data_IF_090466269352
#
_entry.id   IF_090466269352
#
_cell.length_a   1.000
_cell.length_b   1.000
_cell.length_c   1.000
_cell.angle_alpha   90.00
_cell.angle_beta   90.00
_cell.angle_gamma   90.00
#
_symmetry.space_group_name_H-M   'P 1'
#
loop_
_entity.id
_entity.type
_entity.pdbx_description
1 polymer ?
#
# COMPACT_ATOMS: atom_id res chain seq x y z
N UNK A 1 6.86 -14.04 9.96
CA UNK A 1 6.92 -13.10 9.19
C UNK A 1 6.86 -11.59 10.00
N UNK A 2 7.13 -10.36 9.27
CA UNK A 2 7.05 -9.06 9.79
C UNK A 2 6.55 -8.38 9.41
N UNK A 3 5.65 -7.78 9.76
CA UNK A 3 4.79 -6.19 9.25
C UNK A 3 4.94 -4.88 9.90
N UNK A 4 5.07 -3.88 9.11
CA UNK A 4 5.46 -2.70 10.01
C UNK A 4 5.65 -1.35 9.09
N UNK A 5 5.31 -0.31 9.92
CA UNK A 5 5.21 0.90 9.23
C UNK A 5 6.48 1.47 8.94
N UNK A 6 7.19 2.18 8.02
CA UNK A 6 8.67 2.92 8.08
C UNK A 6 8.38 4.03 6.75
N UNK A 7 9.86 4.55 6.94
CA UNK A 7 9.84 5.49 5.87
C UNK A 7 11.14 5.23 4.93
N UNK A 8 11.06 4.78 3.76
CA UNK A 8 12.62 5.16 2.75
C UNK A 8 13.56 5.85 2.93
N UNK A 9 14.69 5.65 2.92
CA UNK A 9 16.04 6.30 3.19
C UNK A 9 16.29 6.71 1.97
N UNK A 10 17.12 7.81 1.88
CA UNK A 10 17.58 8.66 1.11
C UNK A 10 18.42 7.53 -0.18
N UNK A 11 18.76 6.80 0.52
CA UNK A 11 19.70 5.81 -0.58
C UNK A 11 18.90 4.82 -1.17
N UNK A 12 17.73 5.20 -0.84
CA UNK A 12 16.36 4.35 -1.73
C UNK A 12 16.66 4.22 -3.41
N UNK A 13 16.85 3.57 -4.47
CA UNK A 13 16.81 3.73 -6.05
C UNK A 13 15.98 3.10 -6.55
N UNK A 14 14.66 3.44 -6.45
CA UNK A 14 13.76 2.35 -7.72
C UNK A 14 13.47 3.44 -9.14
N UNK A 15 14.91 2.30 -10.13
CA UNK A 15 14.68 3.03 -10.99
C UNK A 15 14.47 1.92 -12.47
N UNK A 16 13.66 2.69 -13.50
CA UNK A 16 13.11 1.82 -14.13
C UNK A 16 14.30 0.97 -15.11
N UNK A 17 14.97 1.51 -15.53
CA UNK A 17 15.62 1.25 -16.71
C UNK A 17 17.35 0.66 -15.80
N UNK A 18 16.95 0.30 -14.03
CA UNK A 18 18.00 -0.25 -13.95
C UNK A 18 18.16 -1.34 -13.56
N UNK A 19 18.97 -2.78 -13.99
CA UNK A 19 19.13 -4.13 -13.46
C UNK A 19 18.65 -4.36 -12.04
N UNK A 20 19.51 -3.36 -11.12
CA UNK A 20 18.85 -3.74 -9.98
C UNK A 20 18.39 -2.54 -9.39
N UNK A 21 17.50 -2.88 -8.60
CA UNK A 21 16.79 -2.06 -7.43
C UNK A 21 17.02 -2.33 -5.98
N UNK A 22 16.87 -0.84 -5.23
CA UNK A 22 17.56 -1.11 -3.47
C UNK A 22 16.62 0.14 -3.19
N UNK A 23 16.03 -0.82 -1.99
CA UNK A 23 15.27 -0.04 -0.79
C UNK A 23 16.25 -0.64 0.22
N UNK A 24 15.87 0.79 1.20
CA UNK A 24 16.94 1.25 2.25
C UNK A 24 15.77 1.87 3.57
N UNK A 25 15.84 1.07 4.20
CA UNK A 25 14.95 1.48 5.46
C UNK A 25 15.11 1.02 6.84
N UNK A 26 14.74 1.66 7.82
CA UNK A 26 14.78 1.63 9.08
C UNK A 26 14.05 0.28 9.68
N UNK A 27 14.60 -0.29 10.56
CA UNK A 27 13.87 -1.61 11.45
C UNK A 27 13.60 -0.88 12.77
N UNK A 28 11.95 -1.02 13.28
CA UNK A 28 11.28 -0.34 14.48
C UNK A 28 12.20 -1.52 15.32
N UNK A 29 12.42 -1.01 16.35
CA UNK A 29 13.63 -1.62 17.49
C UNK A 29 12.42 -3.41 17.83
N UNK A 30 11.04 -2.94 18.23
CA UNK A 30 9.93 -4.33 18.31
C UNK A 30 10.67 -5.45 17.40
N UNK A 31 10.86 -4.92 15.78
CA UNK A 31 11.17 -5.55 15.10
C UNK A 31 12.53 -6.02 14.47
N UNK A 32 13.41 -5.60 15.11
CA UNK A 32 14.81 -5.54 15.38
C UNK A 32 14.67 -6.81 16.45
N UNK A 33 14.03 -6.72 17.84
CA UNK A 33 14.45 -7.45 18.69
C UNK A 33 13.44 -9.13 18.60
N UNK A 34 12.96 -8.77 17.58
CA UNK A 34 11.85 -10.10 17.11
C UNK A 34 13.17 -10.95 16.23
N UNK A 35 13.78 -10.47 15.00
CA UNK A 35 14.43 -10.96 14.17
C UNK A 35 15.65 -11.56 15.09
N UNK A 36 16.57 -10.63 15.99
CA UNK A 36 17.57 -11.39 16.65
C UNK A 36 17.07 -12.83 17.31
N UNK A 37 15.89 -12.82 17.80
CA UNK A 37 15.45 -14.14 18.75
C UNK A 37 14.94 -15.26 17.47
N UNK A 38 14.69 -14.94 16.07
CA UNK A 38 14.15 -15.85 15.26
C UNK A 38 15.59 -15.91 14.59
N UNK A 39 16.41 -14.97 14.56
CA UNK A 39 17.94 -15.26 13.98
C UNK A 39 18.76 -16.44 14.62
N UNK A 40 18.62 -16.52 16.33
CA UNK A 40 19.09 -17.42 17.56
C UNK A 40 18.38 -18.40 17.07
N UNK A 41 17.02 -18.40 16.78
CA UNK A 41 16.74 -19.94 16.83
C UNK A 41 17.19 -20.85 15.62
N UNK A 42 16.93 -19.99 14.50
CA UNK A 42 17.55 -20.13 13.21
C UNK A 42 18.99 -21.35 12.98
N UNK A 43 19.72 -20.27 13.37
CA UNK A 43 20.83 -20.66 14.02
C UNK A 43 21.82 -21.67 15.05
N UNK A 44 21.04 -21.49 16.00
CA UNK A 44 21.16 -22.86 16.67
C UNK A 44 21.01 -23.90 16.21
N UNK A 45 20.06 -24.18 15.20
CA UNK A 45 20.36 -25.73 14.39
C UNK A 45 21.79 -25.92 14.01
N UNK A 46 22.25 -25.02 13.51
CA UNK A 46 23.72 -25.24 12.57
C UNK A 46 24.83 -24.12 12.72
N UNK A 47 24.90 -23.55 13.98
CA UNK A 47 26.29 -22.60 14.16
C UNK A 47 26.56 -22.15 15.90
N UNK A 48 27.78 -22.51 16.07
CA UNK A 48 27.83 -22.12 17.66
C UNK A 48 28.88 -21.01 17.76
N UNK A 49 28.69 -19.58 16.37
CA UNK A 49 29.03 -18.60 16.76
C UNK A 49 27.68 -17.11 16.42
N UNK A 50 28.63 -16.19 17.19
CA UNK A 50 27.43 -14.70 17.17
C UNK A 50 27.66 -14.11 15.60
N UNK A 51 26.33 -15.04 14.88
CA UNK A 51 26.72 -14.55 13.56
C UNK A 51 25.86 -12.72 13.91
N UNK A 52 26.70 -11.97 12.70
CA UNK A 52 26.28 -10.87 12.43
C UNK A 52 24.75 -10.92 11.99
N UNK A 53 24.21 -9.11 12.33
CA UNK A 53 22.32 -9.03 12.01
C UNK A 53 22.36 -8.93 11.13
N UNK A 54 21.05 -8.81 10.63
CA UNK A 54 20.74 -8.82 9.50
C UNK A 54 20.62 -7.06 8.31
N UNK A 55 20.91 -6.40 9.33
CA UNK A 55 21.21 -5.28 9.07
C UNK A 55 22.02 -4.13 9.59
N UNK A 56 23.08 -3.01 9.16
CA UNK A 56 24.01 -2.33 9.12
C UNK A 56 23.38 -1.20 10.47
N UNK A 57 24.34 -0.98 11.53
CA UNK A 57 24.43 -0.09 12.10
C UNK A 57 23.50 -0.06 12.98
N UNK A 58 22.58 1.25 13.05
CA UNK A 58 21.28 1.67 14.01
C UNK A 58 20.05 0.54 13.56
N UNK A 59 20.49 -0.41 12.94
CA UNK A 59 19.00 -0.84 12.37
C UNK A 59 18.45 -0.62 10.87
N UNK A 60 19.78 -0.07 10.16
CA UNK A 60 19.38 0.20 8.77
C UNK A 60 19.63 -0.66 7.74
N UNK A 61 18.51 -1.51 7.03
CA UNK A 61 18.76 -2.26 6.38
C UNK A 61 18.57 -2.17 4.85
N UNK A 62 19.91 -2.57 4.19
CA UNK A 62 19.48 -2.46 2.13
C UNK A 62 19.39 -3.31 1.95
N UNK A 63 17.80 -3.90 0.98
CA UNK A 63 17.60 -4.93 0.51
C UNK A 63 17.44 -4.46 -0.82
N UNK A 64 18.72 -5.07 -1.56
CA UNK A 64 19.15 -5.49 -3.04
C UNK A 64 18.26 -6.25 -4.13
N UNK A 65 17.27 -5.90 -5.17
CA UNK A 65 16.88 -6.94 -5.94
C UNK A 65 17.25 -7.15 -7.25
N UNK A 66 17.07 -8.03 -7.90
CA UNK A 66 16.76 -7.71 -9.27
C UNK A 66 15.29 -7.40 -9.94
N UNK A 67 15.35 -6.31 -10.68
CA UNK A 67 13.65 -6.16 -11.25
C UNK A 67 13.64 -7.65 -12.59
N UNK A 68 14.66 -8.39 -13.37
CA UNK A 68 14.01 -9.04 -14.53
C UNK A 68 13.94 -10.14 -14.06
N UNK A 69 14.82 -10.55 -12.50
CA UNK A 69 14.21 -11.68 -11.61
C UNK A 69 13.88 -11.63 -11.03
N UNK A 70 12.44 -12.06 -11.12
CA UNK A 70 11.15 -11.88 -10.54
C UNK A 70 10.73 -13.06 -9.33
N UNK A 71 11.73 -14.12 -9.22
CA UNK A 71 11.75 -14.69 -8.15
C UNK A 71 11.83 -13.79 -6.23
N UNK A 72 12.55 -12.94 -6.85
CA UNK A 72 12.85 -12.07 -5.36
C UNK A 72 12.50 -10.78 -5.51
N UNK A 73 11.69 -10.14 -6.50
CA UNK A 73 11.34 -8.94 -6.20
C UNK A 73 10.49 -8.52 -5.53
N UNK A 74 9.97 -7.79 -4.37
CA UNK A 74 8.79 -7.59 -3.82
C UNK A 74 7.75 -6.86 -4.73
N UNK A 75 6.43 -7.46 -4.04
CA UNK A 75 5.46 -7.04 -4.39
C UNK A 75 5.09 -5.48 -4.50
N UNK A 76 4.65 -4.22 -5.13
CA UNK A 76 4.82 -2.76 -5.26
C UNK A 76 2.71 -2.93 -4.69
N UNK A 77 2.70 -2.39 -3.93
CA UNK A 77 0.91 -2.14 -3.70
C UNK A 77 0.82 -0.73 -3.39
N UNK A 78 -0.06 -0.20 -4.10
CA UNK A 78 -0.79 1.35 -3.38
C UNK A 78 -1.41 0.57 -1.78
N UNK A 79 -2.11 2.27 -1.28
CA UNK A 79 -2.68 2.26 -0.14
C UNK A 79 -3.63 1.56 0.14
N UNK A 80 -4.65 1.01 -1.37
CA UNK A 80 -5.25 0.28 -0.83
C UNK A 80 -5.51 -1.19 -1.39
N UNK A 81 -3.88 -1.43 -1.65
CA UNK A 81 -3.21 -3.13 -1.67
C UNK A 81 -3.31 -3.53 -3.13
N UNK A 82 -3.79 -2.55 -3.50
CA UNK A 82 -3.86 -3.13 -5.60
C UNK A 82 -2.59 -2.69 -5.89
N UNK A 83 -2.43 -3.39 -6.95
CA UNK A 83 -0.35 -3.69 -7.67
C UNK A 83 -0.29 -2.43 -7.95
N UNK A 84 1.30 -1.77 -8.19
CA UNK A 84 1.49 -0.64 -8.78
C UNK A 84 1.94 -1.50 -9.93
N UNK A 85 1.87 -0.35 -11.40
CA UNK A 85 2.54 -0.67 -12.33
C UNK A 85 3.78 -0.21 -12.70
N UNK A 86 4.59 -0.02 -13.26
CA UNK A 86 5.56 0.69 -14.10
C UNK A 86 5.76 2.14 -13.45
N UNK A 87 4.99 3.11 -13.79
CA UNK A 87 4.54 4.55 -13.83
C UNK A 87 4.21 4.54 -12.06
N UNK A 88 3.29 3.80 -11.76
CA UNK A 88 3.22 4.01 -10.24
C UNK A 88 4.72 3.60 -9.36
N UNK A 89 5.73 2.70 -9.67
CA UNK A 89 6.76 2.59 -9.47
C UNK A 89 7.86 3.75 -9.55
N UNK A 90 7.99 4.16 -10.52
CA UNK A 90 8.62 5.80 -10.47
C UNK A 90 8.39 6.91 -9.23
N UNK A 91 6.84 6.84 -9.06
CA UNK A 91 6.48 7.45 -8.24
C UNK A 91 6.73 7.38 -6.75
N UNK A 92 7.39 6.09 -6.20
CA UNK A 92 8.19 6.33 -5.19
C UNK A 92 9.34 6.60 -5.02
N UNK A 93 9.37 7.39 -4.22
CA UNK A 93 10.46 8.12 -3.80
C UNK A 93 11.23 7.54 -2.46
N UNK A 94 12.52 8.69 -1.89
CA UNK A 94 13.02 8.33 -0.43
C UNK A 94 12.05 9.32 0.04
N UNK A 95 11.68 9.26 1.32
CA UNK A 95 10.75 10.45 1.64
C UNK A 95 9.53 9.23 2.47
N UNK A 96 9.55 8.45 1.06
CA UNK A 96 7.65 7.34 0.90
C UNK A 96 7.52 6.77 2.51
N UNK A 97 6.53 6.93 2.60
CA UNK A 97 5.89 6.18 3.70
C UNK A 97 5.18 4.82 3.81
N UNK A 98 6.28 3.58 4.11
CA UNK A 98 5.30 2.61 3.31
C UNK A 98 5.30 1.56 4.80
N UNK A 99 4.33 0.84 4.44
CA UNK A 99 4.51 -0.62 5.05
C UNK A 99 4.58 -2.13 4.50
N UNK A 100 6.16 -2.29 5.23
CA UNK A 100 7.08 -3.48 4.58
C UNK A 100 6.20 -4.95 5.50
N UNK A 101 6.07 -5.92 4.38
CA UNK A 101 6.10 -7.07 4.82
C UNK A 101 7.52 -7.56 4.37
N UNK A 102 8.34 -8.09 5.41
CA UNK A 102 9.30 -8.47 5.39
C UNK A 102 9.56 -10.37 5.40
N UNK A 103 10.26 -11.47 5.25
CA UNK A 103 10.77 -12.44 5.71
C UNK A 103 11.96 -12.39 6.05
N UNK A 104 12.27 -13.68 7.64
CA UNK A 104 13.48 -13.49 7.85
C UNK A 104 14.30 -14.83 7.27
N UNK A 105 15.15 -15.10 6.32
CA UNK A 105 15.80 -16.36 5.43
C UNK A 105 16.96 -16.85 6.04
N UNK A 106 17.37 -18.07 5.82
CA UNK A 106 18.63 -18.79 6.43
C UNK A 106 19.38 -18.29 5.28
N UNK A 107 20.76 -18.14 5.36
CA UNK A 107 21.29 -18.20 4.32
C UNK A 107 22.67 -18.89 4.78
N UNK A 108 22.57 -19.98 3.45
CA UNK A 108 24.35 -20.87 3.99
C UNK A 108 25.76 -20.15 3.79
N UNK A 109 25.68 -19.77 2.26
CA UNK A 109 27.10 -19.12 1.52
C UNK A 109 26.72 -18.01 1.53
N UNK A 110 28.30 -17.34 2.19
CA UNK A 110 29.56 -17.45 2.24
C UNK A 110 29.61 -18.17 3.91
N UNK A 111 29.06 -17.25 4.80
CA UNK A 111 28.72 -17.76 6.49
C UNK A 111 27.27 -18.22 6.46
N UNK A 112 27.19 -19.24 7.26
CA UNK A 112 26.24 -19.38 7.78
C UNK A 112 25.41 -18.27 8.54
N UNK A 113 24.24 -17.68 7.87
CA UNK A 113 23.52 -16.10 8.69
C UNK A 113 21.98 -16.09 8.13
N UNK A 114 21.42 -15.23 8.56
CA UNK A 114 20.26 -14.82 8.22
C UNK A 114 20.10 -13.91 7.31
N UNK A 115 19.01 -13.47 6.07
CA UNK A 115 19.21 -12.06 5.50
C UNK A 115 17.30 -11.67 5.75
N UNK A 116 17.01 -10.42 5.48
CA UNK A 116 15.66 -9.84 5.45
C UNK A 116 15.64 -10.21 3.86
N UNK A 117 14.71 -10.15 3.35
CA UNK A 117 13.67 -10.38 2.33
C UNK A 117 12.45 -9.51 2.37
N UNK A 118 12.11 -8.47 1.44
CA UNK A 118 11.13 -7.96 1.29
C UNK A 118 10.09 -8.36 0.56
N UNK A 119 8.80 -9.12 0.79
CA UNK A 119 7.46 -9.31 0.01
C UNK A 119 6.94 -8.62 -0.33
N UNK A 120 6.41 -7.41 0.21
CA UNK A 120 5.64 -6.15 0.03
C UNK A 120 6.18 -5.30 0.56
N UNK A 121 5.69 -4.39 -0.39
CA UNK A 121 5.76 -2.74 -0.05
C UNK A 121 4.63 -1.77 -0.37
N UNK A 122 3.63 -1.44 0.25
CA UNK A 122 2.88 -0.92 0.47
C UNK A 122 2.91 0.78 0.43
N UNK A 123 2.52 1.42 -0.77
CA UNK A 123 2.80 2.57 -0.68
C UNK A 123 1.53 3.54 0.06
N UNK A 124 1.75 4.25 1.27
CA UNK A 124 0.74 4.62 1.86
C UNK A 124 0.09 5.68 1.48
N UNK A 125 0.53 6.85 0.47
CA UNK A 125 0.27 7.83 0.16
C UNK A 125 -0.09 7.90 -1.54
N UNK A 126 0.18 6.95 -1.91
CA UNK A 126 0.10 6.59 -3.69
C UNK A 126 -1.43 5.98 -3.50
N UNK A 127 -2.56 6.19 -4.03
CA UNK A 127 -3.30 5.37 -4.54
C UNK A 127 -2.65 4.76 -6.32
N UNK A 128 -2.89 3.87 -6.55
CA UNK A 128 -2.57 3.08 -8.07
C UNK A 128 -3.56 4.43 -8.85
N UNK A 129 -3.13 4.66 -10.03
CA UNK A 129 -3.74 5.45 -11.02
C UNK A 129 -4.93 4.36 -11.47
N UNK A 130 -6.10 5.01 -11.75
CA UNK A 130 -7.34 4.07 -11.89
C UNK A 130 -7.02 3.50 -13.43
N UNK A 131 -6.99 2.19 -13.56
CA UNK A 131 -6.45 1.84 -14.83
C UNK A 131 -7.84 2.09 -15.82
N UNK A 132 -7.82 2.90 -16.64
CA UNK A 132 -8.95 3.13 -17.30
C UNK A 132 -10.49 2.61 -17.72
N UNK A 133 -10.96 1.72 -16.37
CA UNK A 133 -12.10 1.64 -16.06
C UNK A 133 -12.93 2.54 -15.94
N UNK A 134 -13.80 2.40 -16.00
CA UNK A 134 -15.25 3.38 -15.05
C UNK A 134 -15.06 3.30 -13.67
N UNK A 135 -14.97 4.50 -13.50
CA UNK A 135 -14.03 5.07 -11.97
C UNK A 135 -14.93 4.29 -11.21
N UNK A 136 -14.68 3.43 -9.87
CA UNK A 136 -14.60 2.48 -9.13
C UNK A 136 -15.96 3.50 -8.31
N UNK A 137 -17.06 3.36 -8.19
CA UNK A 137 -18.18 4.16 -7.44
C UNK A 137 -17.93 4.72 -6.31
N UNK A 138 -16.74 4.39 -5.45
CA UNK A 138 -15.74 5.14 -4.62
C UNK A 138 -14.83 6.25 -5.12
N UNK A 139 -14.84 6.56 -5.94
CA UNK A 139 -14.03 7.66 -6.48
C UNK A 139 -15.28 8.83 -5.80
N UNK A 140 -14.86 9.55 -4.93
CA UNK A 140 -15.81 10.75 -4.76
C UNK A 140 -15.04 11.19 -5.61
N UNK A 141 -15.80 11.82 -6.54
CA UNK A 141 -16.07 12.90 -7.95
C UNK A 141 -17.29 13.38 -6.89
N UNK A 142 -16.39 15.11 -6.36
CA UNK A 142 -16.86 16.21 -5.62
C UNK A 142 -17.91 16.59 -6.69
N UNK A 143 -18.89 16.08 -6.93
CA UNK A 143 -19.96 16.44 -7.91
C UNK A 143 -20.69 17.51 -6.91
N UNK A 144 -20.47 19.23 -7.06
CA UNK A 144 -21.17 19.92 -6.56
C UNK A 144 -22.89 19.83 -7.12
N UNK A 145 -23.94 19.11 -6.59
CA UNK A 145 -24.99 19.21 -7.20
C UNK A 145 -25.59 20.06 -6.28
N UNK A 146 -26.15 21.16 -7.15
CA UNK A 146 -26.66 22.32 -6.14
C UNK A 146 -28.35 21.40 -5.73
N UNK A 147 -28.27 20.64 -4.68
CA UNK A 147 -29.15 20.56 -4.15
C UNK A 147 -30.59 21.37 -3.70
N UNK A 148 -31.75 21.34 -3.79
CA UNK A 148 -32.63 22.22 -3.69
C UNK A 148 -32.55 22.16 -2.25
N UNK A 149 -32.77 23.56 -1.98
CA UNK A 149 -32.58 23.64 0.12
C UNK A 149 -32.98 22.72 0.96
N UNK A 150 -34.35 22.74 0.55
CA UNK A 150 -34.95 21.68 1.12
C UNK A 150 -34.13 20.13 1.92
N UNK A 151 -33.58 19.99 0.28
CA UNK A 151 -33.22 18.04 0.68
C UNK A 151 -31.83 18.54 1.31
N UNK A 152 -31.12 19.68 1.51
CA UNK A 152 -29.86 19.56 2.22
C UNK A 152 -30.10 19.99 3.83
N UNK A 153 -30.54 20.94 3.90
CA UNK A 153 -31.51 20.53 5.19
C UNK A 153 -32.03 19.45 6.01
N UNK A 154 -32.37 18.38 5.39
CA UNK A 154 -32.93 17.12 5.63
C UNK A 154 -31.37 16.44 5.72
N UNK A 155 -30.27 16.52 4.69
CA UNK A 155 -29.12 15.57 4.85
C UNK A 155 -28.40 16.01 5.95
N UNK A 156 -28.20 17.31 6.31
CA UNK A 156 -27.43 17.74 7.63
C UNK A 156 -28.22 17.61 8.76
N UNK A 157 -29.65 16.80 8.81
CA UNK A 157 -30.30 16.78 9.79
C UNK A 157 -30.30 15.53 10.13
N UNK A 158 -30.04 14.54 8.92
CA UNK A 158 -29.68 13.02 9.16
C UNK A 158 -28.56 12.80 9.28
N UNK A 159 -27.35 13.33 8.84
CA UNK A 159 -26.01 13.12 9.49
C UNK A 159 -25.87 13.08 10.74
N UNK A 160 -26.96 13.65 11.77
CA UNK A 160 -27.05 13.92 13.17
C UNK A 160 -27.62 13.13 14.10
N UNK A 161 -28.48 11.94 13.09
CA UNK A 161 -29.45 11.29 13.57
C UNK A 161 -29.09 9.25 12.96
N UNK A 162 -28.18 8.84 14.12
CA UNK A 162 -27.95 7.17 13.16
C UNK A 162 -29.04 6.48 12.92
N UNK A 163 -30.23 6.96 12.45
CA UNK A 163 -31.21 5.84 12.06
C UNK A 163 -31.03 5.31 10.55
N UNK A 164 -30.44 4.30 10.31
CA UNK A 164 -30.19 3.27 9.48
C UNK A 164 -31.68 3.07 8.46
N UNK A 165 -32.69 3.14 8.84
CA UNK A 165 -33.82 3.52 8.26
C UNK A 165 -34.35 4.20 7.25
N UNK A 166 -33.52 5.52 7.45
CA UNK A 166 -34.29 6.59 6.98
C UNK A 166 -32.55 6.88 6.02
N UNK A 167 -31.45 6.47 6.32
CA UNK A 167 -30.53 6.51 4.94
C UNK A 167 -30.59 5.58 4.11
N UNK A 168 -31.41 4.52 4.28
CA UNK A 168 -31.61 3.74 2.90
C UNK A 168 -32.57 4.75 2.32
N UNK A 169 -33.79 5.68 2.59
CA UNK A 169 -34.49 6.19 1.65
C UNK A 169 -33.82 7.26 0.97
N UNK A 170 -33.18 7.87 1.51
CA UNK A 170 -31.97 8.91 0.84
C UNK A 170 -31.01 8.91 0.08
N UNK A 171 -30.70 7.43 0.38
CA UNK A 171 -29.95 6.82 -0.69
C UNK A 171 -30.36 6.87 -2.00
N UNK A 172 -31.95 6.12 -1.92
CA UNK A 172 -32.74 5.61 -3.22
C UNK A 172 -32.88 7.12 -3.59
N UNK A 173 -33.70 8.45 -2.91
CA UNK A 173 -33.81 9.48 -3.06
C UNK A 173 -32.82 10.35 -4.18
N UNK A 174 -31.63 9.95 -3.70
CA UNK A 174 -30.57 10.81 -4.22
C UNK A 174 -30.58 10.33 -5.57
N UNK A 175 -30.51 8.45 -5.60
CA UNK A 175 -29.91 7.80 -6.84
C UNK A 175 -30.91 7.79 -7.82
N UNK A 176 -32.57 8.38 -7.30
CA UNK A 176 -33.22 8.83 -8.47
C UNK A 176 -33.30 10.12 -9.16
N UNK A 177 -32.50 11.56 -8.32
CA UNK A 177 -32.29 12.64 -8.61
C UNK A 177 -31.05 12.76 -9.50
N UNK A 178 -30.62 11.92 -9.47
CA UNK A 178 -28.95 11.49 -10.41
C UNK A 178 -29.50 10.76 -11.57
N UNK A 179 -30.04 9.71 -11.73
CA UNK A 179 -31.09 9.26 -13.06
C UNK A 179 -31.53 9.92 -13.57
N UNK A 180 -32.69 11.12 -12.85
CA UNK A 180 -33.21 12.54 -13.56
C UNK A 180 -32.80 13.12 -14.31
N UNK A 181 -31.31 13.40 -13.46
CA UNK A 181 -30.50 15.24 -14.33
C UNK A 181 -29.54 14.08 -15.25
N UNK A 182 -29.01 12.45 -15.04
CA UNK A 182 -28.70 11.92 -16.48
C UNK A 182 -29.49 11.91 -17.62
N UNK A 183 -30.63 11.26 -17.57
CA UNK A 183 -31.98 11.67 -18.46
C UNK A 183 -31.83 12.89 -19.22
N UNK A 184 -31.65 14.13 -18.72
CA UNK A 184 -32.22 15.56 -18.82
C UNK A 184 -31.28 15.93 -19.68
N UNK A 185 -29.65 15.36 -19.69
CA UNK A 185 -28.57 15.80 -19.95
C UNK A 185 -28.30 14.61 -21.45
N UNK A 186 -28.79 13.35 -21.49
CA UNK A 186 -28.79 12.41 -22.53
C UNK A 186 -27.86 12.09 -22.19
N UNK A 187 -27.31 11.56 -21.20
CA UNK A 187 -26.29 10.83 -20.53
C UNK A 187 -26.62 9.26 -20.77
N UNK A 188 -27.54 8.85 -21.05
CA UNK A 188 -28.22 7.43 -20.74
C UNK A 188 -27.47 6.00 -21.96
N UNK A 189 -26.53 5.28 -21.44
CA UNK A 189 -26.02 4.50 -22.09
C UNK A 189 -26.75 3.04 -21.82
N UNK A 190 -27.95 3.08 -21.29
CA UNK A 190 -29.31 1.78 -21.30
C UNK A 190 -29.51 1.63 -22.95
N UNK A 191 -29.58 2.49 -24.15
CA UNK A 191 -30.03 1.91 -25.25
C UNK A 191 -29.19 1.89 -25.80
N UNK A 192 -27.93 0.86 -25.58
CA UNK A 192 -27.41 0.27 -26.89
C UNK A 192 -27.30 -1.15 -26.98
#
# INVERSE_FOLDING_TARGET
MYVFDTTLEPETSLVADNAYQRLVFLLPVAVMTAVKRDQRRMLKQQSTGKAAPPWHGDGRVSFTYSASAGSHAPVYVDRRDSPLGTQGLQRVRPGCKVRLTLRQIFRRQPKPGTKLQVLKAQILHLDAPHQGGLASPHSIQDVSLALPLDLLQDVERLAIQEDWSMQAWLHDAIETQVRQARLRLGLDESVA
#
